data_IF_925871736789
#
_entry.id   IF_925871736789
#
_cell.length_a   1.000
_cell.length_b   1.000
_cell.length_c   1.000
_cell.angle_alpha   90.00
_cell.angle_beta   90.00
_cell.angle_gamma   90.00
#
_symmetry.space_group_name_H-M   'P 1'
#
loop_
_entity.id
_entity.type
_entity.pdbx_description
1 polymer ?
#
# COMPACT_ATOMS: atom_id res chain seq x y z
N UNK A 1 11.01 14.56 1.76
CA UNK A 1 10.18 13.90 2.47
C UNK A 1 9.69 14.46 2.50
N UNK A 2 7.75 14.00 2.93
CA UNK A 2 6.78 14.98 3.09
C UNK A 2 6.77 15.11 4.53
N UNK A 3 6.00 16.13 4.96
CA UNK A 3 5.77 16.12 6.16
C UNK A 3 4.05 15.63 6.61
N UNK A 4 3.57 15.22 7.43
CA UNK A 4 2.43 14.64 7.99
C UNK A 4 1.91 14.03 7.26
N UNK A 5 0.24 13.67 7.65
CA UNK A 5 -0.46 12.40 7.16
C UNK A 5 -0.74 12.92 5.75
N UNK A 6 -0.77 11.89 4.71
CA UNK A 6 -0.94 12.13 3.37
C UNK A 6 -1.89 11.21 2.80
N UNK A 7 -2.87 11.50 1.77
CA UNK A 7 -3.73 10.57 1.10
C UNK A 7 -3.42 10.42 -0.35
N UNK A 8 -2.97 8.85 -0.76
CA UNK A 8 -3.19 8.23 -1.59
C UNK A 8 -3.93 7.69 -2.19
N UNK A 9 -4.19 7.54 -3.53
CA UNK A 9 -5.52 6.83 -4.39
C UNK A 9 -4.66 5.94 -5.71
N UNK A 10 -5.12 4.63 -5.95
CA UNK A 10 -4.86 4.28 -7.21
C UNK A 10 -6.52 3.86 -7.64
N UNK A 11 -6.24 4.69 -8.49
CA UNK A 11 -7.82 4.71 -9.49
C UNK A 11 -8.00 4.48 -11.07
N UNK A 12 -8.45 3.23 -11.25
CA UNK A 12 -8.66 3.06 -12.74
C UNK A 12 -10.12 3.14 -13.35
N UNK A 13 -10.07 2.64 -14.46
CA UNK A 13 -11.21 2.39 -15.17
C UNK A 13 -10.60 1.45 -16.56
N UNK A 14 -11.41 0.36 -16.55
CA UNK A 14 -11.04 -0.96 -17.09
C UNK A 14 -12.25 -1.69 -17.61
N UNK A 15 -12.75 -1.95 -19.27
CA UNK A 15 -13.91 -2.45 -19.51
C UNK A 15 -15.33 -2.13 -18.78
N UNK A 16 -15.45 -0.69 -18.25
CA UNK A 16 -16.56 -0.34 -17.33
C UNK A 16 -16.68 -0.77 -16.14
N UNK A 17 -15.52 -1.08 -15.57
CA UNK A 17 -15.36 -1.63 -14.07
C UNK A 17 -14.04 -0.53 -13.53
N UNK A 18 -14.55 0.03 -12.07
CA UNK A 18 -13.95 0.76 -11.59
C UNK A 18 -12.81 -0.32 -10.61
N UNK A 19 -11.71 0.40 -10.73
CA UNK A 19 -10.76 0.12 -9.77
C UNK A 19 -10.59 0.99 -8.50
N UNK A 20 -10.54 0.70 -7.77
CA UNK A 20 -10.35 2.21 -6.60
C UNK A 20 -9.66 1.76 -5.12
N UNK A 21 -8.59 2.08 -4.65
CA UNK A 21 -8.31 1.92 -3.48
C UNK A 21 -7.57 3.07 -2.78
N UNK A 22 -7.90 3.66 -1.86
CA UNK A 22 -6.75 4.46 -1.28
C UNK A 22 -6.46 4.47 0.37
N UNK A 23 -5.34 4.98 0.69
CA UNK A 23 -4.41 5.02 2.04
C UNK A 23 -3.98 6.10 2.66
N UNK A 24 -4.07 6.64 3.72
CA UNK A 24 -3.71 7.61 4.31
C UNK A 24 -2.32 6.86 4.86
N UNK A 25 -1.34 7.55 4.61
CA UNK A 25 0.02 7.14 5.42
C UNK A 25 0.55 8.63 6.00
N UNK A 26 1.34 8.19 7.23
CA UNK A 26 2.72 9.19 7.55
C UNK A 26 4.27 7.91 7.83
N UNK A 27 5.39 8.90 7.20
CA UNK A 27 6.66 8.20 6.97
C UNK A 27 7.23 9.73 7.87
N UNK A 28 7.94 8.58 9.21
CA UNK A 28 8.73 9.49 9.78
C UNK A 28 10.22 8.54 10.28
N UNK A 29 11.20 9.69 10.04
CA UNK A 29 12.50 8.76 10.39
C UNK A 29 12.88 8.55 11.72
N UNK A 30 13.61 7.32 11.83
CA UNK A 30 13.68 6.81 13.23
C UNK A 30 15.10 6.63 13.31
N UNK A 31 15.29 6.15 14.87
CA UNK A 31 16.80 5.54 14.61
C UNK A 31 17.15 3.79 15.07
N UNK A 32 15.81 3.52 14.44
CA UNK A 32 15.71 1.84 14.93
C UNK A 32 15.46 1.42 13.22
N UNK A 33 15.63 -0.03 13.21
CA UNK A 33 15.34 -0.80 11.83
C UNK A 33 13.84 -0.40 11.51
N UNK A 34 13.70 -0.22 10.26
CA UNK A 34 12.30 0.15 9.68
C UNK A 34 11.27 -0.78 9.80
N UNK A 35 9.96 0.18 10.44
CA UNK A 35 8.75 -0.81 10.53
C UNK A 35 7.52 -0.11 10.37
N UNK A 36 6.60 -0.89 10.04
CA UNK A 36 5.27 -0.46 9.83
C UNK A 36 4.13 -0.76 10.97
N UNK A 37 3.65 0.87 11.66
CA UNK A 37 2.86 1.09 12.61
C UNK A 37 1.28 0.69 12.02
N UNK A 38 0.33 -0.28 12.05
CA UNK A 38 -0.85 -0.15 12.01
C UNK A 38 -1.90 1.28 13.11
N UNK A 39 -1.85 1.61 12.76
CA UNK A 39 -2.74 3.42 13.08
C UNK A 39 -3.56 3.89 13.09
N UNK A 40 -4.41 2.68 11.42
CA UNK A 40 -5.70 2.69 11.05
C UNK A 40 -6.98 2.77 11.85
N UNK A 41 -7.21 4.26 11.30
CA UNK A 41 -8.47 4.24 12.86
C UNK A 41 -10.10 4.46 11.85
N UNK A 42 -9.86 4.00 10.86
CA UNK A 42 -10.92 3.60 9.63
C UNK A 42 -11.82 5.04 9.72
N UNK A 43 -11.18 6.53 9.82
CA UNK A 43 -11.52 7.61 10.13
C UNK A 43 -13.10 7.93 9.02
N UNK A 44 -12.58 7.46 7.74
CA UNK A 44 -13.08 7.68 6.34
C UNK A 44 -14.39 6.78 5.90
N UNK A 45 -14.64 5.38 6.93
CA UNK A 45 -15.81 4.87 6.77
C UNK A 45 -16.50 5.56 8.15
N UNK A 46 -16.04 5.30 9.22
CA UNK A 46 -16.35 5.77 10.59
C UNK A 46 -17.76 7.21 9.97
N UNK A 47 -16.81 8.33 9.60
CA UNK A 47 -17.61 9.40 9.05
C UNK A 47 -18.65 9.37 7.91
N UNK A 48 -18.66 8.10 7.12
CA UNK A 48 -20.05 7.69 6.06
C UNK A 48 -20.93 6.34 6.65
N UNK A 49 -20.38 6.29 7.66
CA UNK A 49 -21.37 5.17 8.37
C UNK A 49 -21.21 4.89 10.10
N UNK A 50 -22.17 5.50 10.61
CA UNK A 50 -21.61 5.66 11.76
C UNK A 50 -21.80 4.44 12.67
N UNK A 51 -22.17 3.63 12.74
CA UNK A 51 -22.23 2.13 13.01
C UNK A 51 -21.42 1.64 12.42
N UNK A 52 -20.29 1.79 11.26
CA UNK A 52 -19.09 0.95 11.53
C UNK A 52 -18.55 0.14 12.17
N UNK A 53 -18.59 -1.50 11.79
CA UNK A 53 -17.62 -2.16 12.11
C UNK A 53 -16.66 -2.79 11.04
N UNK A 54 -15.44 -3.15 11.87
CA UNK A 54 -14.47 -3.65 10.79
C UNK A 54 -14.65 -5.00 10.48
N UNK A 55 -15.71 -5.47 9.10
CA UNK A 55 -15.80 -6.93 8.99
C UNK A 55 -14.33 -7.21 8.19
N UNK A 56 -14.62 -8.72 7.73
CA UNK A 56 -13.50 -9.31 7.70
C UNK A 56 -13.00 -8.96 6.06
N UNK A 57 -13.38 -8.66 5.65
CA UNK A 57 -12.93 -7.87 4.19
C UNK A 57 -12.26 -6.82 4.55
N UNK A 58 -12.74 -5.59 4.96
CA UNK A 58 -11.65 -4.74 5.74
C UNK A 58 -10.40 -4.76 6.37
N UNK A 59 -10.51 -5.67 7.40
CA UNK A 59 -9.73 -6.76 7.43
C UNK A 59 -8.24 -7.16 6.38
N UNK A 60 -9.00 -7.39 5.25
CA UNK A 60 -8.41 -7.96 4.11
C UNK A 60 -7.20 -6.74 3.45
N UNK A 61 -8.28 -5.93 3.57
CA UNK A 61 -7.32 -4.65 3.21
C UNK A 61 -6.15 -3.93 3.64
N UNK A 62 -6.71 -3.94 5.41
CA UNK A 62 -5.95 -3.52 5.86
C UNK A 62 -4.35 -4.13 6.17
N UNK A 63 -4.90 -5.73 6.35
CA UNK A 63 -3.48 -6.57 5.80
C UNK A 63 -2.81 -6.09 4.62
N UNK A 64 -3.58 -6.13 3.15
CA UNK A 64 -2.95 -5.88 2.18
C UNK A 64 -2.16 -4.39 1.85
N UNK A 65 -2.23 -3.41 3.05
CA UNK A 65 -1.62 -2.07 2.64
C UNK A 65 -0.54 -3.00 3.91
N UNK A 66 -0.70 -3.36 5.08
CA UNK A 66 0.09 -3.62 6.16
C UNK A 66 1.78 -4.55 5.58
N UNK A 67 1.26 -5.70 4.63
CA UNK A 67 2.13 -6.12 3.89
C UNK A 67 2.91 -5.58 2.60
N UNK A 68 2.12 -4.66 1.94
CA UNK A 68 2.30 -3.80 1.22
C UNK A 68 4.07 -3.13 1.51
N UNK A 69 3.49 -2.16 2.41
CA UNK A 69 4.45 -1.52 3.27
C UNK A 69 5.62 -2.53 3.89
N UNK A 70 5.46 -3.37 3.95
CA UNK A 70 6.33 -4.51 5.07
C UNK A 70 7.25 -4.73 4.23
N UNK A 71 6.85 -5.46 2.74
CA UNK A 71 7.83 -5.69 1.44
C UNK A 71 8.12 -4.29 0.90
N UNK A 72 7.98 -3.02 0.18
CA UNK A 72 8.56 -2.22 0.83
C UNK A 72 9.43 -1.59 1.35
N UNK A 73 9.71 -1.74 2.47
CA UNK A 73 10.83 -1.65 3.62
C UNK A 73 11.76 -2.90 3.05
N UNK A 74 11.10 -4.22 3.05
CA UNK A 74 12.10 -5.28 3.04
C UNK A 74 12.96 -5.11 1.23
N UNK A 75 12.70 -4.51 0.85
CA UNK A 75 12.98 -4.33 -0.64
C UNK A 75 13.76 -2.97 -1.33
N UNK A 76 13.81 -1.69 -0.37
CA UNK A 76 14.25 -0.77 -1.05
C UNK A 76 15.11 -0.07 0.01
N UNK A 77 16.11 0.28 -0.27
CA UNK A 77 17.27 0.49 0.44
C UNK A 77 17.01 1.83 1.08
N UNK A 78 16.05 2.60 0.55
CA UNK A 78 15.66 4.34 0.46
C UNK A 78 14.94 4.65 1.68
N UNK A 79 14.26 3.06 2.26
CA UNK A 79 13.27 3.16 3.28
C UNK A 79 14.16 2.30 4.72
N UNK A 80 15.53 2.85 4.68
CA UNK A 80 16.20 2.65 5.78
C UNK A 80 15.46 3.66 6.92
N UNK A 81 15.34 2.92 8.56
CA UNK A 81 15.33 3.86 9.22
C UNK A 81 14.12 4.48 9.51
N UNK A 82 13.00 4.18 9.04
CA UNK A 82 11.83 4.66 8.45
C UNK A 82 11.07 4.22 9.50
N UNK A 83 9.52 4.40 10.18
CA UNK A 83 8.16 3.93 10.48
C UNK A 83 7.27 4.92 9.80
N UNK A 84 6.47 3.86 9.17
CA UNK A 84 5.34 3.79 8.27
C UNK A 84 4.03 3.70 8.34
N UNK A 85 3.81 4.80 9.01
CA UNK A 85 2.51 4.75 9.73
C UNK A 85 1.15 4.60 8.85
N UNK A 86 -0.17 3.87 8.79
CA UNK A 86 -1.58 3.63 8.24
C UNK A 86 -1.83 4.28 9.09
N UNK A 87 -2.23 5.30 8.15
CA UNK A 87 -3.63 6.06 9.45
C UNK A 87 -4.60 5.89 9.26
N UNK A 88 -5.25 5.37 7.72
CA UNK A 88 -6.78 5.58 7.04
C UNK A 88 -6.42 4.72 6.03
N UNK A 89 -7.87 3.94 5.56
CA UNK A 89 -8.00 3.11 4.28
C UNK A 89 -9.38 3.40 3.54
N UNK A 90 -9.39 3.74 2.37
CA UNK A 90 -10.91 4.30 1.80
C UNK A 90 -10.64 3.13 0.72
N UNK A 91 -12.03 3.25 0.70
CA UNK A 91 -12.67 1.69 -0.25
C UNK A 91 -13.53 2.10 -1.20
N UNK A 92 -14.57 1.20 -2.15
CA UNK A 92 -15.55 1.10 -2.28
C UNK A 92 -15.88 -0.13 -2.41
N UNK A 93 -16.54 -1.05 -1.99
CA UNK A 93 -16.92 -2.42 -1.28
C UNK A 93 -16.98 -2.88 -3.13
N UNK A 94 -17.76 -1.94 -4.23
CA UNK A 94 -17.77 -2.67 -5.81
C UNK A 94 -16.75 -3.07 -6.01
N UNK A 95 -15.73 -1.72 -5.73
CA UNK A 95 -14.80 -1.37 -7.05
C UNK A 95 -13.59 -1.45 -6.15
N UNK A 96 -13.58 -2.28 -4.53
CA UNK A 96 -11.86 -2.43 -3.97
C UNK A 96 -11.97 -3.73 -3.81
N UNK A 97 -10.45 -4.18 -4.04
CA UNK A 97 -10.00 -5.29 -3.27
C UNK A 97 -8.77 -5.18 -2.77
N UNK A 98 -8.16 -6.33 -1.96
CA UNK A 98 -6.76 -5.79 -1.52
C UNK A 98 -5.87 -5.56 -2.47
N UNK A 99 -5.43 -5.64 -3.72
CA UNK A 99 -4.75 -5.32 -4.27
C UNK A 99 -4.82 -4.10 -5.11
N UNK A 100 -5.89 -3.71 -5.09
CA UNK A 100 -5.80 -2.05 -4.76
C UNK A 100 -5.74 -1.24 -4.03
N UNK A 101 -5.77 -1.71 -2.49
CA UNK A 101 -5.02 -1.10 -2.01
C UNK A 101 -3.73 -0.80 -1.19
N UNK A 102 -3.21 -2.09 -1.65
CA UNK A 102 -2.12 -2.71 -1.83
C UNK A 102 -1.03 -1.22 -2.66
N UNK A 103 -1.56 -1.49 -4.34
CA UNK A 103 -1.57 -0.16 -5.40
C UNK A 103 -1.31 1.08 -4.63
N UNK A 104 -2.51 1.61 -3.94
CA UNK A 104 -2.04 2.77 -3.37
C UNK A 104 -1.37 2.83 -1.99
N UNK A 105 -0.87 1.96 -1.17
CA UNK A 105 0.09 1.66 -0.28
C UNK A 105 1.52 2.02 -0.88
N UNK A 106 1.76 1.37 -2.41
CA UNK A 106 3.23 1.06 -2.92
C UNK A 106 3.52 2.56 -3.50
N UNK A 107 2.50 2.64 -4.12
CA UNK A 107 2.16 4.88 -4.91
C UNK A 107 2.81 5.52 -3.72
N UNK A 108 2.08 5.44 -2.55
CA UNK A 108 2.14 6.46 -1.33
C UNK A 108 3.67 6.38 -0.51
N UNK A 109 4.76 4.66 -0.89
CA UNK A 109 5.49 5.06 -0.15
C UNK A 109 6.35 5.44 -1.12
N UNK A 110 6.19 5.33 -2.53
CA UNK A 110 7.28 5.52 -3.15
C UNK A 110 7.48 7.00 -3.67
N UNK A 111 6.47 7.96 -3.37
CA UNK A 111 5.57 9.10 -3.46
C UNK A 111 6.38 10.28 -2.90
N UNK A 112 5.84 9.69 -0.89
CA UNK A 112 5.49 10.41 0.35
C UNK A 112 8.13 10.10 0.16
N UNK A 113 8.59 9.42 0.14
CA UNK A 113 9.83 9.45 -0.43
C UNK A 113 10.38 10.12 -1.47
N UNK A 114 9.81 11.02 -2.01
CA UNK A 114 10.29 11.89 -3.26
C UNK A 114 11.30 11.25 -3.95
N UNK A 115 10.67 9.53 -4.44
CA UNK A 115 11.32 8.83 -5.41
C UNK A 115 10.27 8.27 -5.85
N UNK A 116 9.25 8.60 -6.79
CA UNK A 116 7.61 8.56 -7.52
C UNK A 116 8.30 6.99 -8.30
N UNK A 117 6.97 6.36 -8.46
CA UNK A 117 7.42 5.59 -9.55
C UNK A 117 7.27 6.03 -10.72
N UNK A 118 8.29 5.33 -11.80
CA UNK A 118 8.33 5.78 -13.19
C UNK A 118 7.06 5.25 -13.99
N UNK A 119 6.62 5.52 -15.31
CA UNK A 119 6.11 4.69 -16.24
C UNK A 119 5.81 3.29 -15.97
N UNK A 120 7.08 2.63 -16.29
CA UNK A 120 7.33 1.36 -16.25
C UNK A 120 7.15 0.84 -15.33
N UNK A 121 7.53 1.33 -13.59
CA UNK A 121 6.68 0.29 -12.42
C UNK A 121 5.11 0.53 -12.27
N UNK A 122 4.92 1.63 -12.61
CA UNK A 122 3.18 1.93 -13.11
C UNK A 122 2.46 0.67 -13.53
N UNK A 123 3.11 0.53 -14.60
CA UNK A 123 2.53 -0.43 -15.33
C UNK A 123 2.81 -1.48 -15.04
N UNK A 124 3.98 -2.34 -14.45
CA UNK A 124 4.19 -3.76 -13.95
C UNK A 124 2.84 -3.67 -12.72
N UNK A 125 2.74 -2.90 -11.68
CA UNK A 125 2.26 -2.26 -10.74
C UNK A 125 0.57 -2.50 -11.45
N UNK A 126 0.01 -1.94 -12.09
CA UNK A 126 -1.00 -2.14 -12.91
C UNK A 126 -1.48 -3.66 -13.70
N UNK A 127 -0.69 -4.22 -14.45
CA UNK A 127 -0.78 -5.64 -14.43
C UNK A 127 -0.77 -6.17 -13.43
N UNK A 128 0.26 -6.41 -12.29
CA UNK A 128 0.37 -7.33 -11.41
C UNK A 128 -1.28 -6.91 -10.32
N UNK A 129 -1.75 -5.99 -10.08
CA UNK A 129 -3.10 -5.60 -9.75
C UNK A 129 -4.04 -6.14 -10.73
N UNK A 130 -4.11 -6.31 -11.71
CA UNK A 130 -4.94 -7.37 -13.21
C UNK A 130 -5.04 -8.65 -12.76
N UNK A 131 -3.66 -9.30 -12.38
CA UNK A 131 -3.61 -10.55 -12.19
C UNK A 131 -3.90 -11.33 -10.74
N UNK A 132 -4.51 -9.86 -10.02
CA UNK A 132 -4.69 -10.37 -8.42
C UNK A 132 -5.67 -9.65 -8.20
N UNK A 133 -7.01 -9.54 -8.94
CA UNK A 133 -8.22 -8.92 -9.00
C UNK A 133 -9.56 -9.49 -7.96
N UNK A 134 -8.86 -9.70 -6.73
CA UNK A 134 -9.83 -10.66 -5.99
C UNK A 134 -9.84 -10.14 -4.94
N UNK A 135 -11.47 -10.08 -4.46
CA UNK A 135 -12.06 -9.42 -3.31
C UNK A 135 -11.70 -10.02 -1.63
N UNK A 136 -11.08 -11.41 -1.87
CA UNK A 136 -10.99 -12.26 -0.54
C UNK A 136 -9.42 -12.74 -0.54
N UNK A 137 -8.53 -12.43 -1.32
CA UNK A 137 -7.22 -13.38 -1.89
C UNK A 137 -6.58 -11.74 -1.69
N UNK A 138 -5.45 -11.84 -0.50
CA UNK A 138 -4.14 -10.94 -0.30
C UNK A 138 -3.29 -11.14 -1.28
N UNK A 139 -2.81 -10.62 -2.03
CA UNK A 139 -1.97 -10.58 -2.96
C UNK A 139 -0.34 -10.92 -2.40
N UNK A 140 0.48 -11.89 -2.96
CA UNK A 140 1.85 -11.62 -2.68
C UNK A 140 2.79 -10.31 -3.30
N UNK A 141 2.70 -9.52 -2.65
CA UNK A 141 3.48 -8.50 -3.18
C UNK A 141 5.06 -8.48 -3.27
N UNK A 142 5.71 -9.98 -2.84
CA UNK A 142 7.00 -10.29 -3.57
C UNK A 142 7.18 -10.62 -4.71
N UNK A 143 6.04 -10.84 -4.93
CA UNK A 143 5.91 -11.04 -6.85
C UNK A 143 5.78 -9.74 -7.75
N UNK A 144 6.19 -8.81 -7.20
CA UNK A 144 5.77 -7.02 -8.07
C UNK A 144 7.13 -7.10 -8.60
N UNK A 145 7.96 -7.01 -9.76
CA UNK A 145 8.83 -7.07 -9.86
C UNK A 145 8.96 -5.45 -10.63
N UNK A 146 9.08 -4.36 -9.31
CA UNK A 146 9.15 -3.06 -9.66
C UNK A 146 11.17 -2.98 -10.12
N UNK A 147 11.26 -2.26 -11.11
CA UNK A 147 12.42 -1.72 -11.55
C UNK A 147 13.32 -0.73 -10.78
N UNK A 148 14.06 -0.64 -10.21
CA UNK A 148 14.67 0.04 -8.75
C UNK A 148 15.46 -1.26 -7.56
N UNK A 149 15.17 -2.33 -7.75
CA UNK A 149 16.08 -2.95 -6.58
C UNK A 149 16.38 -4.51 -6.61
N UNK A 150 17.35 -5.17 -6.47
CA UNK A 150 17.82 -6.11 -5.85
C UNK A 150 19.05 -6.20 -5.21
N UNK A 151 19.21 -5.82 -3.67
CA UNK A 151 20.05 -6.19 -2.73
C UNK A 151 19.58 -7.03 -1.81
N UNK A 152 19.47 -8.36 -2.05
CA UNK A 152 19.91 -9.21 -1.19
C UNK A 152 21.34 -9.80 -1.09
N UNK A 153 22.49 -9.30 -0.92
CA UNK A 153 23.57 -10.10 -0.43
C UNK A 153 23.38 -10.68 0.45
N UNK A 154 22.72 -11.77 0.59
CA UNK A 154 22.80 -13.18 1.27
C UNK A 154 24.83 -13.54 1.59
N UNK A 155 25.34 -13.02 2.28
CA UNK A 155 27.04 -13.40 2.96
C UNK A 155 26.15 -13.49 4.49
N UNK A 156 25.97 -15.37 4.84
CA UNK A 156 26.67 -15.73 5.96
C UNK A 156 26.04 -16.98 6.40
N UNK A 157 26.70 -17.93 5.58
CA UNK A 157 26.25 -20.07 6.01
C UNK A 157 26.54 -20.67 5.03
#
# INVERSE_FOLDING_TARGET
>A
MKHGSLTYKYIKQRNGRGKYGGVTIEIIRTNRQAFVTDACEWETFKGAYPAFVESDILKLWKQSAINTASEAINSFSFLNNVEIILRDIMGLYTDTCPSHIGAAMMIAVFDYCESPLDQKNLLLLDEFVERNDKTDIIPDFTQLPLAGYKNHSIKNG
#
